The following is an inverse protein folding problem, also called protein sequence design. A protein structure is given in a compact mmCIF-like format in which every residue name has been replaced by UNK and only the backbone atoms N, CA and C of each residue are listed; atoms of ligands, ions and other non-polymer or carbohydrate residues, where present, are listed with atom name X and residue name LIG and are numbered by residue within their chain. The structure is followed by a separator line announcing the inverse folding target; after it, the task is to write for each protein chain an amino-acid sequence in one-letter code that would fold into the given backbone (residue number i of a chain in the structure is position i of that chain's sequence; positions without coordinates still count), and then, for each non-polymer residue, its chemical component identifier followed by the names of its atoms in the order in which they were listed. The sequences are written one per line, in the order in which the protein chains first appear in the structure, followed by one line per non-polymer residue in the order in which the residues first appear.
data_IF_964127965860
#
_entry.id   IF_964127965860
#
_cell.length_a   1.000
_cell.length_b   1.000
_cell.length_c   1.000
_cell.angle_alpha   90.00
_cell.angle_beta   90.00
_cell.angle_gamma   90.00
#
_symmetry.space_group_name_H-M   'P 1'
#
loop_
_entity.id
_entity.type
_entity.pdbx_description
1 polymer ?
#
# COMPACT_ATOMS: atom_id res chain seq x y z
N UNK A 1 -16.66 -10.19 -2.29
CA UNK A 1 -15.68 -10.22 -2.80
C UNK A 1 -15.69 -11.53 -3.60
N UNK A 2 -15.69 -13.01 -3.73
CA UNK A 2 -15.51 -14.28 -4.49
C UNK A 2 -16.81 -14.21 -4.92
N UNK A 3 -17.57 -14.54 -4.15
CA UNK A 3 -18.86 -14.66 -4.22
C UNK A 3 -20.12 -13.59 -5.27
N UNK A 4 -19.64 -12.17 -5.35
CA UNK A 4 -20.02 -11.70 -6.23
C UNK A 4 -19.36 -11.66 -7.68
N UNK A 5 -18.07 -12.28 -8.01
CA UNK A 5 -17.44 -12.49 -9.15
C UNK A 5 -18.07 -13.75 -9.76
N UNK A 6 -18.50 -15.06 -8.77
CA UNK A 6 -18.89 -16.48 -8.76
C UNK A 6 -20.22 -16.13 -9.52
N UNK A 7 -21.15 -14.91 -9.04
CA UNK A 7 -22.09 -14.69 -9.31
C UNK A 7 -22.53 -14.14 -10.68
N UNK A 8 -21.50 -12.93 -10.58
CA UNK A 8 -20.96 -12.52 -12.52
C UNK A 8 -20.90 -13.21 -13.18
N UNK A 9 -20.10 -14.29 -12.98
CA UNK A 9 -19.84 -15.56 -13.86
C UNK A 9 -20.96 -16.07 -14.53
N UNK A 10 -21.11 -16.68 -13.19
CA UNK A 10 -22.77 -17.93 -13.66
C UNK A 10 -23.85 -16.88 -14.55
N UNK A 11 -23.51 -15.13 -13.99
CA UNK A 11 -25.03 -14.65 -15.17
C UNK A 11 -24.36 -14.31 -16.46
N UNK A 12 -23.31 -14.13 -16.88
CA UNK A 12 -22.98 -13.55 -17.93
C UNK A 12 -21.27 -14.70 -18.58
N UNK A 13 -21.55 -16.25 -18.80
CA UNK A 13 -20.32 -17.10 -19.18
C UNK A 13 -19.86 -16.62 -19.83
N UNK A 14 -20.37 -15.95 -21.06
CA UNK A 14 -19.57 -16.05 -22.37
C UNK A 14 -19.09 -14.60 -22.63
N UNK A 15 -19.05 -13.76 -21.45
CA UNK A 15 -18.76 -12.57 -21.55
C UNK A 15 -17.49 -12.36 -21.14
N UNK A 16 -17.08 -11.54 -22.57
CA UNK A 16 -15.30 -11.54 -22.67
C UNK A 16 -15.12 -10.10 -22.69
N UNK A 17 -14.41 -9.35 -21.75
CA UNK A 17 -14.02 -8.31 -21.06
C UNK A 17 -11.62 -8.24 -21.26
N UNK A 18 -11.73 -7.45 -21.64
CA UNK A 18 -10.17 -7.08 -21.97
C UNK A 18 -9.49 -6.07 -21.22
N UNK A 19 -8.45 -6.59 -20.63
CA UNK A 19 -7.47 -5.00 -19.90
C UNK A 19 -7.39 -3.87 -21.18
N UNK A 20 -7.14 -4.29 -22.17
CA UNK A 20 -7.35 -3.13 -23.43
C UNK A 20 -8.48 -2.29 -23.05
N UNK A 21 -9.31 -2.90 -22.76
CA UNK A 21 -11.01 -2.37 -22.96
C UNK A 21 -11.39 -1.34 -21.51
N UNK A 22 -10.66 -2.58 -20.27
CA UNK A 22 -10.77 -1.54 -19.01
C UNK A 22 -10.09 -0.82 -19.19
N UNK A 23 -9.02 -0.38 -19.88
CA UNK A 23 -8.36 0.90 -19.84
C UNK A 23 -8.50 2.09 -20.10
N UNK A 24 -9.97 1.64 -21.28
CA UNK A 24 -9.91 2.48 -22.35
C UNK A 24 -11.74 3.32 -21.41
N UNK A 25 -12.03 2.10 -20.99
CA UNK A 25 -13.22 2.84 -20.26
C UNK A 25 -12.95 3.22 -18.78
N UNK A 26 -11.37 3.06 -18.00
CA UNK A 26 -11.19 4.07 -16.90
C UNK A 26 -10.43 5.26 -16.91
N UNK A 27 -10.14 5.74 -18.09
CA UNK A 27 -9.42 6.35 -18.61
C UNK A 27 -10.18 8.00 -19.60
N UNK A 28 -10.86 7.02 -20.37
CA UNK A 28 -11.60 8.02 -21.62
C UNK A 28 -13.06 8.61 -20.52
N UNK A 29 -13.20 9.84 -21.16
CA UNK A 29 -14.40 10.59 -20.54
C UNK A 29 -15.83 9.78 -21.70
N UNK A 30 -15.60 9.23 -21.85
CA UNK A 30 -16.61 8.60 -22.93
C UNK A 30 -17.18 7.51 -22.05
N UNK A 31 -18.79 7.75 -21.40
CA UNK A 31 -19.07 6.93 -20.98
C UNK A 31 -19.53 5.39 -21.41
N UNK A 32 -19.21 4.42 -20.68
CA UNK A 32 -19.69 3.19 -21.01
C UNK A 32 -21.07 2.81 -20.87
N UNK A 33 -22.08 2.91 -21.83
CA UNK A 33 -23.79 2.50 -22.22
C UNK A 33 -23.62 1.38 -21.63
N UNK A 34 -22.68 0.04 -21.95
CA UNK A 34 -23.14 -1.22 -21.99
C UNK A 34 -23.54 -1.47 -20.02
N UNK A 35 -25.06 -2.16 -20.05
CA UNK A 35 -25.24 -2.51 -18.20
C UNK A 35 -24.17 -3.50 -18.06
N UNK A 36 -23.94 -4.12 -18.79
CA UNK A 36 -23.08 -5.32 -18.15
C UNK A 36 -21.70 -5.23 -17.96
N UNK A 37 -21.02 -4.52 -18.56
CA UNK A 37 -19.84 -3.53 -18.44
C UNK A 37 -19.47 -2.54 -17.43
N UNK A 38 -20.74 -1.76 -17.13
CA UNK A 38 -20.93 -1.60 -15.84
C UNK A 38 -21.16 -2.06 -14.82
N UNK A 39 -21.42 -3.33 -14.38
CA UNK A 39 -21.72 -4.14 -13.75
C UNK A 39 -20.12 -4.84 -13.48
N UNK A 40 -19.29 -5.11 -14.02
CA UNK A 40 -18.24 -5.58 -13.87
C UNK A 40 -17.04 -4.61 -13.32
N UNK A 41 -17.76 -3.23 -13.98
CA UNK A 41 -16.67 -2.19 -13.89
C UNK A 41 -16.94 -1.61 -12.35
N UNK A 42 -17.93 -1.93 -11.84
CA UNK A 42 -18.05 -1.64 -10.55
C UNK A 42 -17.35 -2.55 -9.55
N UNK A 43 -17.51 -4.08 -9.65
CA UNK A 43 -17.34 -4.90 -9.52
C UNK A 43 -15.91 -5.13 -8.98
N UNK A 44 -15.31 -4.80 -10.13
CA UNK A 44 -13.45 -4.27 -10.04
C UNK A 44 -13.32 -3.14 -9.28
N UNK A 45 -13.94 -2.40 -9.59
CA UNK A 45 -13.71 -1.11 -8.64
C UNK A 45 -14.02 -1.35 -6.72
N UNK A 46 -14.97 -1.71 -6.54
CA UNK A 46 -14.88 -2.13 -5.59
C UNK A 46 -13.90 -3.27 -4.72
N UNK A 47 -13.44 -4.48 -5.46
CA UNK A 47 -12.60 -5.34 -5.58
C UNK A 47 -11.01 -4.34 -5.12
N UNK A 48 -10.26 -3.39 -6.30
CA UNK A 48 -9.59 -2.87 -6.14
C UNK A 48 -9.42 -1.69 -4.74
N UNK A 49 -10.82 -1.11 -4.56
CA UNK A 49 -10.78 -0.48 -2.97
C UNK A 49 -10.87 -1.07 -1.60
N UNK A 50 -11.30 -2.57 -1.77
CA UNK A 50 -11.11 -3.30 -0.74
C UNK A 50 -9.59 -3.97 -0.76
N UNK A 51 -8.72 -4.03 -2.22
CA UNK A 51 -7.58 -4.42 -2.22
C UNK A 51 -6.86 -3.04 -1.41
N UNK A 52 -6.52 -1.68 -1.63
CA UNK A 52 -6.29 -0.62 -1.31
C UNK A 52 -6.52 -0.48 0.42
N UNK A 53 -7.85 -0.59 0.59
CA UNK A 53 -7.74 -0.63 2.19
C UNK A 53 -7.07 -1.70 2.97
N UNK A 54 -7.11 -2.80 2.35
CA UNK A 54 -6.02 -3.93 3.05
C UNK A 54 -4.60 -3.33 2.96
N UNK A 55 -4.41 -2.96 1.94
CA UNK A 55 -2.90 -2.64 1.60
C UNK A 55 -2.45 -1.77 2.90
N UNK A 56 -3.16 -0.89 3.02
CA UNK A 56 -2.81 0.53 3.74
C UNK A 56 -3.13 0.10 5.32
N UNK A 57 -3.77 -1.30 5.51
CA UNK A 57 -3.78 -1.81 6.75
C UNK A 57 -2.51 -2.33 7.27
N UNK A 58 -1.59 -2.80 6.02
CA UNK A 58 -0.28 -3.77 6.33
C UNK A 58 0.54 -3.03 6.04
N UNK A 59 0.38 -2.16 5.53
CA UNK A 59 1.57 -0.66 5.39
C UNK A 59 1.94 -0.12 7.00
N UNK A 60 0.22 0.12 7.61
CA UNK A 60 0.13 0.56 9.03
C UNK A 60 1.09 -0.31 10.02
N UNK A 61 1.16 -1.74 10.18
CA UNK A 61 1.37 -2.63 10.56
C UNK A 61 3.11 -2.59 10.36
N UNK A 62 3.50 -2.53 9.06
CA UNK A 62 5.00 -2.55 8.38
C UNK A 62 5.84 -1.33 9.11
N UNK A 63 5.10 0.04 8.64
CA UNK A 63 5.45 0.93 9.23
C UNK A 63 5.34 1.28 10.64
N UNK A 64 4.67 0.43 11.59
CA UNK A 64 4.77 0.47 13.09
C UNK A 64 5.90 -0.33 13.45
N UNK A 65 6.16 -1.17 12.93
CA UNK A 65 7.02 -2.36 13.20
C UNK A 65 8.38 -1.99 12.93
N UNK A 66 8.96 -1.18 11.97
CA UNK A 66 9.73 -0.22 11.34
C UNK A 66 10.34 0.41 12.70
N UNK A 67 9.51 1.77 13.27
CA UNK A 67 9.69 2.38 14.60
C UNK A 67 9.88 1.59 15.65
N UNK A 68 9.04 0.32 15.42
CA UNK A 68 9.36 0.17 16.75
C UNK A 68 11.19 -0.94 16.61
N UNK A 69 11.47 -1.39 15.58
CA UNK A 69 13.11 -1.96 15.27
C UNK A 69 13.92 -0.27 15.72
N UNK A 70 13.84 0.25 15.05
CA UNK A 70 14.72 1.56 15.30
C UNK A 70 14.57 1.80 16.94
N UNK A 71 13.35 1.82 17.37
CA UNK A 71 13.23 2.63 19.06
C UNK A 71 14.03 1.15 20.02
N UNK A 72 13.87 0.18 19.41
CA UNK A 72 14.89 -1.30 20.02
C UNK A 72 16.62 -0.82 19.92
N UNK A 73 16.73 -0.28 18.57
CA UNK A 73 18.50 0.01 17.89
C UNK A 73 18.70 0.97 19.18
N UNK A 74 17.49 2.33 19.36
CA UNK A 74 18.27 3.12 20.22
C UNK A 74 18.13 2.85 21.50
N UNK A 75 17.89 1.75 22.01
CA UNK A 75 17.63 1.08 23.59
C UNK A 75 16.59 2.51 24.32
N UNK A 76 15.44 2.65 23.74
CA UNK A 76 14.15 3.78 24.26
C UNK A 76 13.00 2.79 23.52
N UNK A 77 13.01 1.81 23.71
CA UNK A 77 12.00 0.41 23.55
C UNK A 77 10.97 0.67 24.67
N UNK A 78 9.80 0.96 24.42
CA UNK A 78 8.52 1.21 25.47
C UNK A 78 8.51 -0.18 25.88
N UNK A 79 7.55 -0.46 27.13
CA UNK A 79 7.29 -1.64 27.50
C UNK A 79 5.67 -2.05 26.56
N UNK A 80 5.27 -1.12 26.08
CA UNK A 80 4.37 -1.46 25.38
C UNK A 80 4.65 -2.34 23.83
N UNK A 81 5.42 -2.22 23.80
CA UNK A 81 6.66 -3.04 22.53
C UNK A 81 6.83 -3.97 23.12
N UNK A 82 7.36 -4.23 24.08
CA UNK A 82 7.56 -5.78 24.39
C UNK A 82 6.13 -6.54 25.09
N UNK A 83 5.81 -5.92 25.34
CA UNK A 83 4.08 -6.51 25.35
C UNK A 83 3.74 -7.02 24.42
N UNK A 84 3.74 -6.40 23.10
CA UNK A 84 3.24 -6.36 22.03
C UNK A 84 3.72 -7.80 21.20
N UNK A 85 5.01 -8.62 22.05
CA UNK A 85 5.82 -9.67 21.47
C UNK A 85 4.98 -11.00 21.92
N UNK A 86 3.97 -10.26 23.13
CA UNK A 86 3.57 -11.70 23.55
C UNK A 86 2.06 -11.74 23.46
N UNK A 87 1.40 -10.95 22.99
CA UNK A 87 0.30 -10.92 23.00
C UNK A 87 -0.18 -11.32 21.20
N UNK A 88 -1.76 -11.87 21.27
CA UNK A 88 -2.06 -11.87 20.16
C UNK A 88 -2.57 -10.51 19.34
N UNK A 89 -2.18 -10.15 18.10
CA UNK A 89 -2.42 -9.08 17.32
C UNK A 89 -4.13 -8.48 17.35
N UNK A 90 -4.45 -9.63 17.70
CA UNK A 90 -6.69 -8.97 17.50
C UNK A 90 -6.63 -8.44 19.23
N UNK A 91 -6.12 -8.21 19.89
CA UNK A 91 -5.83 -7.59 21.77
C UNK A 91 -5.29 -6.21 21.03
N UNK A 92 -4.51 -5.99 20.49
CA UNK A 92 -3.54 -4.86 20.67
C UNK A 92 -4.34 -3.60 19.34
N UNK A 93 -4.83 -2.64 19.50
CA UNK A 93 -5.01 -1.79 18.78
C UNK A 93 -4.12 -1.28 17.61
N UNK A 94 -4.71 -1.14 16.38
CA UNK A 94 -3.89 -1.17 14.77
C UNK A 94 -3.01 -0.24 14.84
N UNK A 95 -3.06 0.89 15.70
CA UNK A 95 -1.56 1.72 15.70
C UNK A 95 -0.52 1.44 16.23
N UNK A 96 -0.84 0.43 17.78
CA UNK A 96 0.35 -0.30 18.38
C UNK A 96 0.55 -1.61 17.68
N UNK A 97 0.04 -2.25 16.64
CA UNK A 97 0.26 -3.72 15.87
C UNK A 97 1.77 -3.28 15.31
N UNK A 98 2.31 -4.76 15.56
CA UNK A 98 3.44 -4.57 14.40
C UNK A 98 3.62 -6.36 14.15
N UNK A 99 4.58 -6.84 13.43
CA UNK A 99 4.57 -8.09 13.14
C UNK A 99 5.23 -9.25 14.36
N UNK A 100 4.12 -9.76 14.62
CA UNK A 100 4.54 -10.96 15.96
C UNK A 100 5.64 -12.12 14.74
N UNK A 101 6.97 -11.84 15.86
CA UNK A 101 7.73 -13.63 15.25
C UNK A 101 8.40 -13.06 13.79
N UNK A 102 8.37 -11.82 13.80
CA UNK A 102 9.05 -10.81 12.34
C UNK A 102 10.27 -11.41 11.80
N UNK A 103 11.13 -12.69 12.62
CA UNK A 103 12.50 -12.75 12.31
C UNK A 103 12.61 -14.53 12.13
N UNK A 104 10.84 -15.10 12.37
CA UNK A 104 11.18 -16.14 11.99
C UNK A 104 10.78 -16.70 10.77
N UNK A 105 11.54 -17.73 10.77
CA UNK A 105 11.85 -18.51 9.00
C UNK A 105 10.21 -18.98 8.79
N UNK A 106 9.82 -18.52 7.79
CA UNK A 106 8.42 -19.35 7.30
C UNK A 106 8.85 -20.87 6.72
N UNK A 107 8.20 -22.07 6.99
CA UNK A 107 7.98 -23.10 6.77
C UNK A 107 7.23 -23.31 5.72
N UNK A 108 7.32 -23.83 4.50
CA UNK A 108 6.30 -23.87 3.28
C UNK A 108 6.93 -24.34 2.21
N UNK A 109 5.67 -25.41 1.06
CA UNK A 109 6.59 -25.52 0.40
C UNK A 109 6.67 -24.69 -1.16
N UNK A 110 6.88 -23.36 -0.57
CA UNK A 110 6.49 -22.20 -1.78
C UNK A 110 7.98 -21.33 -1.88
N UNK A 111 7.92 -20.13 -2.59
CA UNK A 111 9.36 -19.51 -2.74
C UNK A 111 9.50 -18.96 -1.38
N UNK A 112 8.71 -18.49 -0.64
CA UNK A 112 8.55 -17.89 0.65
C UNK A 112 9.35 -18.55 1.54
N UNK A 113 9.87 -20.43 1.11
CA UNK A 113 10.41 -21.19 2.52
C UNK A 113 11.54 -20.41 3.04
N UNK A 114 12.29 -20.55 4.29
CA UNK A 114 13.35 -19.81 4.69
C UNK A 114 13.61 -19.08 4.29
N UNK A 115 12.44 -17.84 4.14
CA UNK A 115 12.32 -16.25 4.06
C UNK A 115 11.64 -16.19 5.55
N UNK A 116 12.05 -14.93 6.17
CA UNK A 116 11.33 -14.11 7.35
C UNK A 116 10.22 -13.82 7.03
N UNK A 117 9.44 -13.89 8.46
CA UNK A 117 7.76 -13.50 8.14
C UNK A 117 7.74 -12.02 8.24
N UNK A 118 8.45 -11.28 8.40
CA UNK A 118 8.83 -9.45 7.84
C UNK A 118 8.89 -9.65 5.95
N UNK A 119 9.39 -10.40 5.88
CA UNK A 119 9.76 -10.47 4.13
C UNK A 119 8.67 -10.29 3.73
N UNK A 120 7.93 -11.25 4.10
CA UNK A 120 6.33 -12.11 3.26
C UNK A 120 5.56 -10.96 3.12
N UNK A 121 5.80 -10.32 4.43
CA UNK A 121 4.35 -9.13 4.69
C UNK A 121 5.07 -7.65 4.15
N UNK A 122 6.36 -7.89 3.75
CA UNK A 122 6.69 -6.62 2.69
C UNK A 122 6.62 -6.63 1.28
N UNK A 123 7.08 -8.13 0.28
CA UNK A 123 6.23 -8.59 -0.47
C UNK A 123 5.24 -8.76 -0.81
N UNK A 124 3.81 -8.68 0.52
CA UNK A 124 2.46 -8.79 0.24
C UNK A 124 2.16 -7.58 -0.08
N UNK A 125 2.84 -6.48 0.73
CA UNK A 125 2.57 -4.95 0.38
C UNK A 125 2.76 -4.91 -0.74
N UNK A 126 3.77 -4.67 -1.48
CA UNK A 126 4.56 -4.44 -2.86
C UNK A 126 3.25 -4.56 -3.48
N UNK A 127 3.14 -6.10 -3.34
CA UNK A 127 2.12 -6.61 -4.68
C UNK A 127 0.56 -6.48 -5.09
N UNK A 128 0.47 -5.56 -3.44
CA UNK A 128 -1.08 -4.98 -3.28
C UNK A 128 -0.79 -3.82 -3.70
N UNK A 129 -0.07 -3.31 -3.63
CA UNK A 129 0.34 -1.79 -4.94
C UNK A 129 0.49 -1.79 -5.58
N UNK A 130 1.08 -3.02 -6.31
CA UNK A 130 1.83 -3.33 -7.74
C UNK A 130 -0.25 -3.17 -8.36
N UNK A 131 -0.97 -4.08 -7.72
CA UNK A 131 -2.32 -4.60 -7.73
C UNK A 131 -3.34 -3.24 -8.18
N UNK A 132 -2.96 -2.30 -7.11
CA UNK A 132 -4.15 -1.34 -6.77
C UNK A 132 -4.01 -0.13 -8.02
N UNK A 133 -2.40 0.32 -8.75
CA UNK A 133 -2.44 0.48 -9.58
C UNK A 133 -2.51 0.47 -10.81
N UNK A 134 -2.45 -0.96 -10.98
CA UNK A 134 -3.02 -1.90 -11.98
C UNK A 134 -4.53 -1.64 -12.43
N UNK A 135 -5.49 -1.65 -11.47
CA UNK A 135 -6.92 -1.15 -11.34
C UNK A 135 -6.87 0.26 -11.14
N UNK A 136 -5.94 0.96 -11.24
CA UNK A 136 -6.21 2.76 -10.97
C UNK A 136 -7.04 3.10 -9.75
N UNK A 137 -6.40 2.59 -9.07
CA UNK A 137 -7.52 2.62 -7.24
C UNK A 137 -7.02 4.16 -7.25
N UNK A 138 -8.15 5.01 -7.50
CA UNK A 138 -7.91 6.45 -7.18
C UNK A 138 -7.00 6.98 -5.92
N UNK A 139 -7.21 6.36 -4.59
CA UNK A 139 -6.51 6.77 -3.56
C UNK A 139 -5.33 6.24 -3.93
N UNK A 140 -5.42 5.35 -4.02
CA UNK A 140 -3.53 4.87 -4.38
C UNK A 140 -2.61 5.44 -5.19
N UNK A 141 -3.14 6.40 -6.16
CA UNK A 141 -2.88 6.84 -7.28
C UNK A 141 -2.86 8.08 -6.52
N UNK A 142 -3.86 9.35 -6.11
CA UNK A 142 -4.00 10.51 -5.48
C UNK A 142 -2.39 10.42 -4.56
N UNK A 143 -2.36 9.07 -3.82
CA UNK A 143 -1.48 9.18 -2.79
C UNK A 143 -0.34 9.21 -3.25
N UNK A 144 0.17 8.33 -4.17
CA UNK A 144 1.49 7.93 -5.18
C UNK A 144 1.88 9.63 -5.72
N UNK A 145 0.49 9.98 -6.39
CA UNK A 145 1.16 11.43 -6.69
C UNK A 145 1.39 12.72 -6.22
N UNK A 146 1.00 12.24 -4.63
CA UNK A 146 1.04 13.31 -3.61
C UNK A 146 2.46 13.23 -3.41
N UNK A 147 3.39 12.19 -3.29
CA UNK A 147 4.92 12.48 -3.19
C UNK A 147 5.32 12.99 -4.37
N UNK A 148 5.30 12.86 -6.04
CA UNK A 148 5.91 13.95 -7.21
C UNK A 148 5.01 15.45 -6.56
N UNK A 149 4.25 15.65 -6.04
CA UNK A 149 3.69 17.05 -6.06
C UNK A 149 4.37 17.94 -4.81
N UNK A 150 4.89 16.85 -3.47
CA UNK A 150 5.44 17.31 -2.34
C UNK A 150 7.16 17.45 -2.69
N UNK A 151 7.66 16.82 -3.34
CA UNK A 151 8.95 17.14 -4.72
C UNK A 151 9.13 18.08 -5.04
N UNK A 152 7.76 18.55 -6.24
CA UNK A 152 7.90 19.50 -6.95
C UNK A 152 7.58 20.81 -6.24
N UNK A 153 6.45 20.91 -4.99
CA UNK A 153 7.13 21.70 -4.09
C UNK A 153 8.26 22.10 -3.20
N UNK A 154 9.29 20.81 -2.69
CA UNK A 154 10.33 21.33 -2.05
C UNK A 154 11.59 22.06 -3.28
N UNK A 155 11.11 21.33 -4.29
CA UNK A 155 12.01 22.05 -5.66
C UNK A 155 11.95 23.48 -5.16
N UNK A 156 10.49 23.93 -5.84
CA UNK A 156 10.02 25.14 -5.15
C UNK A 156 10.46 25.92 -4.53
N UNK A 157 10.07 25.36 -3.41
CA UNK A 157 10.20 26.20 -1.79
C UNK A 157 12.48 26.30 -1.83
N UNK A 158 13.12 25.20 -2.33
CA UNK A 158 14.49 25.60 -2.46
C UNK A 158 15.06 26.36 -2.91
N UNK A 159 14.39 26.31 -4.39
CA UNK A 159 14.94 27.30 -5.27
C UNK A 159 14.24 28.79 -4.90
N UNK A 160 13.51 28.88 -3.78
CA UNK A 160 13.00 30.36 -3.70
C UNK A 160 14.16 30.87 -2.22
N UNK A 161 13.91 30.14 -1.37
CA UNK A 161 15.42 29.83 -0.23
C UNK A 161 16.40 30.51 -1.17
N UNK A 162 17.11 30.07 -2.23
CA UNK A 162 18.50 30.14 -2.27
C UNK A 162 18.27 31.03 -3.24
N UNK A 163 17.25 31.46 -3.70
CA UNK A 163 17.06 33.33 -4.31
C UNK A 163 16.70 33.96 -3.10
N UNK A 164 16.49 34.10 -1.82
CA UNK A 164 16.58 34.81 -0.94
C UNK A 164 17.97 34.85 -0.15
N UNK A 165 18.34 33.72 -0.26
CA UNK A 165 19.83 33.73 0.71
C UNK A 165 20.43 34.09 -0.10
N UNK A 166 20.68 33.83 -1.48
CA UNK A 166 21.83 34.09 -2.31
C UNK A 166 22.78 33.05 -1.91
N UNK A 167 22.59 31.95 -1.59
CA UNK A 167 23.51 30.52 -1.38
C UNK A 167 22.34 29.18 -1.67
N UNK A 168 23.18 28.19 -2.20
CA UNK A 168 23.01 27.00 -2.22
C UNK A 168 22.23 26.42 -0.92
N UNK A 169 21.06 25.57 -1.00
CA UNK A 169 20.87 24.60 -0.09
C UNK A 169 21.18 23.46 0.21
N UNK A 170 21.75 23.90 1.89
CA UNK A 170 22.47 22.34 1.88
C UNK A 170 21.74 21.27 2.59
N UNK A 171 22.09 20.39 1.89
CA UNK A 171 21.19 19.55 1.91
C UNK A 171 21.59 18.40 2.87
N UNK A 172 23.13 18.59 3.74
CA UNK A 172 23.78 17.92 4.54
C UNK A 172 22.95 17.65 5.98
N UNK A 173 22.39 18.73 6.30
CA UNK A 173 22.10 19.50 7.85
C UNK A 173 20.84 18.07 8.44
N UNK A 174 20.75 17.91 7.31
CA UNK A 174 19.32 16.65 7.63
C UNK A 174 19.61 14.81 8.02
N UNK A 175 20.83 14.27 7.97
CA UNK A 175 21.11 13.23 8.07
C UNK A 175 21.72 13.18 9.43
N UNK A 176 22.39 14.29 9.84
CA UNK A 176 22.48 14.29 11.69
C UNK A 176 21.55 14.86 12.80
N UNK A 177 20.51 13.96 13.00
CA UNK A 177 19.42 13.74 14.16
C UNK A 177 18.42 12.60 14.07
#
# INVERSE_FOLDING_TARGET
MLRLLDAFNKKYPSFQYSFATYNEHTTSTVGVEDQITQNLLKLIGDAAGFMGKFAEKINILVENHLLAKQYEASGKLNERVLVSKEKVIEEIKILHRFIPYCDSPIVSGNRLNGKTLEFAFLEMAKLLYNYAVIYKDKLTITKLTLHKKIDTELASLTKEYERLAGKPYDTKRTEET
#
